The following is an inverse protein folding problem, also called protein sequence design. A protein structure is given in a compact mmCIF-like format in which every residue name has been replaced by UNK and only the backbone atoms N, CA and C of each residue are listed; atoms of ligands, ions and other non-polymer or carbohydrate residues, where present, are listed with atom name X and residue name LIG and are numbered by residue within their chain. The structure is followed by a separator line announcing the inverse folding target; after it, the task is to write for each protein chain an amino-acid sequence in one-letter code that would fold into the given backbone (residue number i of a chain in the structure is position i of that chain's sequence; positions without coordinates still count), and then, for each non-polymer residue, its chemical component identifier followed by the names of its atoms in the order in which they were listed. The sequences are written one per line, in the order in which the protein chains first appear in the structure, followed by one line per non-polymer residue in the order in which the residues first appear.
data_IF_525753857842
#
_entry.id   IF_525753857842
#
_cell.length_a   1.000
_cell.length_b   1.000
_cell.length_c   1.000
_cell.angle_alpha   90.00
_cell.angle_beta   90.00
_cell.angle_gamma   90.00
#
_symmetry.space_group_name_H-M   'P 1'
#
loop_
_entity.id
_entity.type
_entity.pdbx_description
1 polymer ?
#
# COMPACT_ATOMS: atom_id res chain seq x y z
N UNK A 1 -1.68 -74.75 26.67
CA UNK A 1 -0.87 -73.81 25.68
C UNK A 1 -0.02 -73.15 25.73
N UNK A 2 0.37 -74.01 24.47
CA UNK A 2 2.07 -73.97 23.99
C UNK A 2 2.97 -72.87 23.69
N UNK A 3 3.10 -71.66 24.57
CA UNK A 3 4.46 -71.04 24.25
C UNK A 3 5.52 -71.53 22.82
N UNK A 4 5.25 -70.69 21.71
CA UNK A 4 5.91 -70.82 20.56
C UNK A 4 6.97 -69.68 20.12
N UNK A 5 7.88 -68.99 21.25
CA UNK A 5 8.52 -68.04 21.10
C UNK A 5 9.83 -68.69 20.34
N UNK A 6 9.70 -68.41 18.81
CA UNK A 6 10.39 -68.80 18.10
C UNK A 6 11.92 -67.25 17.93
N UNK A 7 12.71 -68.29 18.45
CA UNK A 7 14.11 -66.86 18.72
C UNK A 7 14.55 -66.72 17.70
N UNK A 8 14.05 -66.86 16.44
CA UNK A 8 14.35 -66.31 14.86
C UNK A 8 13.35 -64.85 15.00
N UNK A 9 12.26 -64.85 15.36
CA UNK A 9 10.79 -63.63 15.20
C UNK A 9 11.04 -62.84 16.46
N UNK A 10 11.94 -62.90 17.34
CA UNK A 10 12.07 -61.70 18.14
C UNK A 10 13.37 -61.04 17.65
N UNK A 11 14.48 -62.02 17.39
CA UNK A 11 15.59 -61.23 16.89
C UNK A 11 14.63 -60.46 15.61
N UNK A 12 14.57 -60.50 14.72
CA UNK A 12 13.68 -59.92 13.23
C UNK A 12 13.08 -58.66 13.97
N UNK A 13 12.29 -58.77 15.23
CA UNK A 13 11.31 -57.69 15.09
C UNK A 13 12.62 -57.16 16.23
N UNK A 14 13.49 -57.16 17.09
CA UNK A 14 14.56 -56.46 17.50
C UNK A 14 15.40 -55.14 16.32
N UNK A 15 15.61 -55.92 14.82
CA UNK A 15 16.10 -55.47 14.22
C UNK A 15 15.78 -54.21 13.62
N UNK A 16 14.11 -54.56 13.34
CA UNK A 16 12.96 -53.57 13.08
C UNK A 16 13.07 -52.35 14.11
N UNK A 17 12.95 -52.72 15.20
CA UNK A 17 12.58 -51.55 15.96
C UNK A 17 14.36 -50.66 16.50
N UNK A 18 15.01 -51.86 16.05
CA UNK A 18 16.81 -50.83 15.81
C UNK A 18 16.31 -49.60 14.54
N UNK A 19 15.86 -50.38 13.38
CA UNK A 19 15.92 -49.33 12.13
C UNK A 19 15.13 -48.47 12.35
N UNK A 20 13.96 -49.04 12.94
CA UNK A 20 12.62 -47.67 13.57
C UNK A 20 13.31 -46.42 14.09
N UNK A 21 14.00 -47.03 15.30
CA UNK A 21 14.84 -46.20 16.40
C UNK A 21 15.94 -44.88 15.44
N UNK A 22 16.56 -45.30 14.23
CA UNK A 22 17.59 -44.62 13.61
C UNK A 22 16.81 -43.92 12.79
N UNK A 23 15.45 -44.47 11.97
CA UNK A 23 14.90 -43.64 11.12
C UNK A 23 14.32 -41.86 12.34
N UNK A 24 13.97 -42.19 13.63
CA UNK A 24 12.92 -41.58 14.08
C UNK A 24 14.44 -40.54 14.69
N UNK A 25 15.49 -41.08 15.05
CA UNK A 25 16.68 -40.06 15.34
C UNK A 25 17.09 -39.52 14.41
N UNK A 26 17.08 -40.06 13.07
CA UNK A 26 17.51 -39.09 11.65
C UNK A 26 16.07 -38.00 11.61
N UNK A 27 15.34 -38.49 11.78
CA UNK A 27 13.57 -37.49 11.30
C UNK A 27 14.25 -36.15 12.76
N UNK A 28 13.97 -36.73 14.00
CA UNK A 28 14.49 -35.46 14.83
C UNK A 28 15.67 -34.40 14.77
N UNK A 29 16.73 -35.09 14.06
CA UNK A 29 18.07 -34.41 13.65
C UNK A 29 17.52 -33.25 12.56
N UNK A 30 16.46 -33.72 11.54
CA UNK A 30 16.32 -32.91 10.50
C UNK A 30 15.14 -32.20 10.89
N UNK A 31 14.33 -32.74 11.43
CA UNK A 31 13.76 -31.24 12.21
C UNK A 31 14.29 -30.20 12.82
N UNK A 32 15.10 -30.89 14.26
CA UNK A 32 16.27 -29.62 14.97
C UNK A 32 17.09 -28.77 13.62
N UNK A 33 17.51 -29.21 12.70
CA UNK A 33 18.22 -28.56 11.94
C UNK A 33 17.03 -27.64 10.66
N UNK A 34 16.16 -27.81 10.44
CA UNK A 34 14.52 -26.96 10.52
C UNK A 34 14.32 -25.79 10.74
N UNK A 35 14.37 -26.14 12.26
CA UNK A 35 14.09 -25.25 13.15
C UNK A 35 14.97 -24.38 14.27
N UNK A 36 16.61 -24.80 13.64
CA UNK A 36 17.83 -24.65 14.10
C UNK A 36 18.69 -23.76 12.83
N UNK A 37 17.74 -23.00 12.07
CA UNK A 37 18.79 -22.41 10.73
C UNK A 37 20.75 -22.18 10.89
N UNK A 38 21.09 -23.03 10.28
CA UNK A 38 22.59 -23.04 10.42
C UNK A 38 23.23 -21.14 10.40
N UNK A 39 23.90 -20.79 11.66
CA UNK A 39 24.37 -19.76 11.65
C UNK A 39 24.79 -18.89 10.29
N UNK A 40 25.78 -19.50 10.25
CA UNK A 40 26.50 -19.23 8.99
C UNK A 40 24.97 -18.76 7.11
N UNK A 41 24.21 -19.67 7.55
CA UNK A 41 23.42 -19.46 6.39
C UNK A 41 22.39 -18.08 6.68
N UNK A 42 22.25 -17.76 7.64
CA UNK A 42 21.47 -16.21 8.45
C UNK A 42 22.04 -15.61 8.31
N UNK A 43 23.68 -15.40 8.79
CA UNK A 43 24.62 -14.51 8.51
C UNK A 43 24.93 -13.68 6.46
N UNK A 44 24.72 -14.92 5.72
CA UNK A 44 25.12 -15.01 4.32
C UNK A 44 23.54 -13.95 4.24
N UNK A 45 22.62 -14.25 4.82
CA UNK A 45 21.36 -14.22 3.83
C UNK A 45 21.28 -12.16 4.75
N UNK A 46 21.34 -12.32 5.82
CA UNK A 46 21.79 -10.69 6.60
C UNK A 46 22.50 -10.00 5.28
N UNK A 47 23.60 -10.49 4.95
CA UNK A 47 24.61 -9.46 4.01
C UNK A 47 23.60 -9.58 2.84
N UNK A 48 23.09 -10.03 1.95
CA UNK A 48 22.03 -9.80 1.19
C UNK A 48 21.24 -8.89 1.51
N UNK A 49 20.18 -9.01 1.93
CA UNK A 49 19.57 -8.47 2.58
C UNK A 49 20.38 -7.00 2.70
N UNK A 50 21.63 -6.72 2.83
CA UNK A 50 22.26 -5.09 3.55
C UNK A 50 22.63 -4.86 2.21
N UNK A 51 22.66 -5.19 1.44
CA UNK A 51 23.20 -5.50 0.09
C UNK A 51 21.85 -4.79 -0.82
N UNK A 52 20.97 -5.53 -0.81
CA UNK A 52 20.02 -5.04 -1.72
C UNK A 52 19.06 -3.73 -1.06
N UNK A 53 19.14 -3.26 0.09
CA UNK A 53 19.11 -2.28 0.88
C UNK A 53 19.99 -1.01 0.20
N UNK A 54 21.31 -1.23 0.47
CA UNK A 54 22.31 -0.30 -0.24
C UNK A 54 22.28 0.10 -1.92
N UNK A 55 21.85 -0.81 -2.25
CA UNK A 55 21.20 -0.48 -3.78
C UNK A 55 19.92 -0.07 -4.46
N UNK A 56 18.97 -0.02 -3.36
CA UNK A 56 17.38 0.39 -2.81
C UNK A 56 17.73 2.22 -2.53
N UNK A 57 18.89 1.93 -1.66
CA UNK A 57 18.98 3.93 -1.25
C UNK A 57 19.81 4.71 -2.37
N UNK A 58 20.97 4.02 -3.12
CA UNK A 58 21.40 4.34 -4.28
C UNK A 58 20.59 4.64 -5.21
N UNK A 59 19.59 4.19 -5.94
CA UNK A 59 18.50 4.26 -6.89
C UNK A 59 17.58 5.27 -6.03
N UNK A 60 17.61 5.29 -5.10
CA UNK A 60 16.30 6.34 -4.53
C UNK A 60 17.12 7.60 -4.29
N UNK A 61 18.33 7.57 -3.74
CA UNK A 61 18.92 8.94 -3.99
C UNK A 61 19.44 9.65 -5.72
N UNK A 62 19.69 8.60 -6.83
CA UNK A 62 19.66 9.12 -7.45
C UNK A 62 18.10 9.10 -8.39
N UNK A 63 17.13 9.31 -8.08
CA UNK A 63 16.12 9.62 -8.19
C UNK A 63 15.45 10.59 -7.35
N UNK A 64 16.00 10.96 -6.21
CA UNK A 64 15.55 12.37 -5.58
C UNK A 64 16.04 13.22 -6.07
N UNK A 65 17.57 13.49 -6.60
CA UNK A 65 18.78 13.80 -6.89
C UNK A 65 17.87 14.52 -8.56
N UNK A 66 17.30 13.61 -9.38
CA UNK A 66 16.27 13.99 -10.55
C UNK A 66 15.04 14.29 -10.09
N UNK A 67 14.36 13.89 -9.46
CA UNK A 67 13.20 14.73 -9.02
C UNK A 67 13.00 16.57 -8.41
N UNK A 68 14.25 16.90 -7.89
CA UNK A 68 14.79 18.39 -7.89
C UNK A 68 14.48 19.07 -8.76
N UNK A 69 15.43 18.52 -10.03
CA UNK A 69 15.38 19.03 -11.12
C UNK A 69 14.23 19.07 -11.94
N UNK A 70 13.52 17.94 -11.84
CA UNK A 70 12.31 17.90 -12.61
C UNK A 70 11.27 18.61 -11.70
N UNK A 71 10.93 18.56 -10.88
CA UNK A 71 9.85 19.21 -9.78
C UNK A 71 10.21 21.16 -10.25
N UNK A 72 11.18 21.52 -10.11
CA UNK A 72 11.85 22.71 -10.51
C UNK A 72 11.15 23.00 -11.55
N UNK A 73 12.03 22.45 -13.04
CA UNK A 73 11.54 22.77 -14.00
C UNK A 73 10.15 22.37 -14.08
N UNK A 74 8.96 21.76 -13.61
CA UNK A 74 7.66 21.60 -14.09
C UNK A 74 7.20 22.89 -12.88
N UNK A 75 7.64 23.82 -11.81
CA UNK A 75 6.74 24.61 -11.32
C UNK A 75 7.66 25.95 -12.06
N UNK A 76 8.88 25.80 -12.88
CA UNK A 76 9.12 27.24 -14.12
C UNK A 76 8.12 27.45 -14.87
N UNK A 77 7.57 25.65 -15.79
CA UNK A 77 6.78 25.65 -16.57
C UNK A 77 5.51 25.75 -16.30
N UNK A 78 5.34 25.75 -15.29
CA UNK A 78 3.72 25.73 -14.55
C UNK A 78 3.25 27.23 -14.54
N UNK A 79 4.68 27.84 -13.74
CA UNK A 79 4.47 29.34 -13.97
C UNK A 79 4.35 30.32 -15.16
N UNK A 80 5.63 29.88 -15.76
CA UNK A 80 5.28 30.65 -17.34
C UNK A 80 4.18 30.23 -17.82
N UNK A 81 3.87 29.09 -18.10
CA UNK A 81 2.31 28.61 -18.92
C UNK A 81 1.08 28.83 -18.20
N UNK A 82 0.92 29.00 -16.62
CA UNK A 82 0.20 29.66 -16.39
C UNK A 82 -0.01 31.28 -17.29
N UNK A 83 1.45 32.20 -16.72
CA UNK A 83 1.17 33.58 -17.17
C UNK A 83 1.27 33.80 -18.71
N UNK A 84 1.04 33.12 -19.56
CA UNK A 84 1.30 33.17 -20.85
C UNK A 84 -0.37 32.34 -21.44
N UNK A 85 -1.27 31.44 -20.50
CA UNK A 85 -2.22 31.30 -20.98
C UNK A 85 -3.19 32.44 -19.83
N UNK A 86 -3.06 32.97 -19.08
CA UNK A 86 -4.37 33.55 -18.28
C UNK A 86 -4.46 35.04 -17.96
N UNK A 87 -2.99 35.53 -18.25
CA UNK A 87 -2.84 37.18 -18.17
C UNK A 87 -1.89 37.63 -17.09
N UNK A 88 -2.10 38.35 -16.59
CA UNK A 88 -1.13 38.75 -15.57
C UNK A 88 -1.41 38.13 -13.76
N UNK A 89 -2.49 37.48 -13.67
CA UNK A 89 -3.00 36.90 -12.13
C UNK A 89 -3.73 35.70 -12.33
N UNK A 90 -3.38 34.55 -13.01
CA UNK A 90 -4.26 33.39 -13.11
C UNK A 90 -4.69 32.94 -11.75
N UNK A 91 -4.18 32.70 -10.82
CA UNK A 91 -4.76 32.40 -9.41
C UNK A 91 -5.65 33.23 -9.22
N UNK A 92 -5.57 34.48 -9.27
CA UNK A 92 -6.38 35.15 -8.47
C UNK A 92 -7.54 35.48 -9.24
N UNK A 93 -8.06 35.05 -10.52
CA UNK A 93 -9.31 34.94 -11.28
C UNK A 93 -9.76 33.67 -10.65
N UNK A 94 -9.00 32.41 -10.61
CA UNK A 94 -9.55 31.06 -9.99
C UNK A 94 -10.05 31.43 -8.30
N UNK A 95 -8.80 31.93 -7.54
CA UNK A 95 -9.42 32.49 -6.21
C UNK A 95 -10.97 33.13 -5.94
N UNK A 96 -10.87 34.36 -7.16
CA UNK A 96 -12.23 35.30 -7.08
C UNK A 96 -13.74 34.27 -7.70
N UNK A 97 -13.05 33.43 -8.56
CA UNK A 97 -14.01 32.65 -8.79
C UNK A 97 -15.17 31.82 -7.74
N UNK A 98 -13.91 31.30 -7.10
CA UNK A 98 -14.04 30.60 -5.78
C UNK A 98 -14.96 30.82 -4.83
N UNK A 99 -13.72 32.39 -4.65
CA UNK A 99 -14.83 32.92 -3.43
C UNK A 99 -16.29 33.94 -4.31
N UNK A 100 -16.14 33.85 -5.04
CA UNK A 100 -17.30 34.27 -5.31
C UNK A 100 -18.65 33.40 -5.58
N UNK A 101 -18.24 31.99 -5.91
CA UNK A 101 -19.06 30.72 -6.06
C UNK A 101 -19.50 30.33 -4.36
N UNK A 102 -18.50 30.55 -3.59
CA UNK A 102 -18.51 30.80 -2.12
C UNK A 102 -19.55 31.40 -1.28
N UNK A 103 -19.64 32.88 -1.53
CA UNK A 103 -20.68 33.36 -1.15
C UNK A 103 -21.91 33.47 -1.56
N UNK A 104 -22.14 33.26 -3.38
CA UNK A 104 -23.18 33.01 -3.50
C UNK A 104 -24.09 31.39 -3.10
N UNK A 105 -23.12 30.60 -3.41
CA UNK A 105 -23.84 29.21 -2.85
C UNK A 105 -24.32 30.08 -0.81
N UNK A 106 -23.76 30.50 -0.28
CA UNK A 106 -23.47 30.97 1.28
C UNK A 106 -24.74 31.65 1.48
N UNK A 107 -25.06 32.46 0.63
CA UNK A 107 -25.86 33.65 -0.04
C UNK A 107 -27.67 33.29 0.03
N UNK A 108 -27.48 31.52 -0.72
CA UNK A 108 -28.42 31.05 -1.09
C UNK A 108 -28.91 30.10 0.02
N UNK A 109 -28.13 30.08 0.97
CA UNK A 109 -28.08 28.77 1.98
C UNK A 109 -28.63 29.27 2.89
N UNK A 110 -28.23 30.73 3.21
CA UNK A 110 -29.21 31.73 4.24
C UNK A 110 -29.96 32.52 3.76
N UNK A 111 -30.62 32.20 2.76
CA UNK A 111 -31.73 32.90 2.00
C UNK A 111 -32.90 31.82 2.91
N UNK A 112 -33.98 32.88 3.08
CA UNK A 112 -35.16 31.86 3.51
C UNK A 112 -35.92 31.17 2.08
N UNK A 113 -35.43 30.03 2.37
CA UNK A 113 -36.16 28.71 1.33
C UNK A 113 -37.64 29.42 1.09
N UNK A 114 -38.56 29.62 2.27
CA UNK A 114 -39.87 30.14 1.89
C UNK A 114 -40.23 31.45 1.33
N UNK A 115 -39.17 32.56 1.11
CA UNK A 115 -39.15 33.64 0.24
C UNK A 115 -38.53 34.00 -1.02
N UNK A 116 -37.76 32.53 -1.40
CA UNK A 116 -37.53 32.28 -2.77
C UNK A 116 -38.62 31.53 -3.80
N UNK A 117 -39.39 31.02 -3.22
CA UNK A 117 -40.25 29.60 -3.25
C UNK A 117 -41.67 30.77 -3.53
N UNK A 118 -41.93 31.71 -2.02
CA UNK A 118 -42.77 32.92 -2.46
C UNK A 118 -42.62 33.60 -3.46
N UNK A 119 -41.72 33.87 -4.07
CA UNK A 119 -41.26 34.63 -5.20
C UNK A 119 -41.59 33.95 -6.57
N UNK A 120 -40.97 32.84 -6.29
CA UNK A 120 -40.85 31.58 -7.59
C UNK A 120 -42.45 30.91 -8.20
N UNK A 121 -42.92 30.78 -6.85
CA UNK A 121 -44.09 30.12 -7.17
C UNK A 121 -45.54 30.79 -7.99
N UNK A 122 -45.52 32.36 -7.63
CA UNK A 122 -46.83 33.37 -8.91
C UNK A 122 -46.15 33.13 -10.22
N UNK A 123 -44.97 32.86 -10.35
CA UNK A 123 -44.17 33.24 -11.75
C UNK A 123 -44.40 31.84 -12.40
N UNK A 124 -44.16 30.89 -12.21
CA UNK A 124 -44.68 29.53 -12.25
C UNK A 124 -45.75 29.57 -12.61
N UNK A 125 -46.84 29.47 -11.83
CA UNK A 125 -48.55 29.59 -12.01
C UNK A 125 -48.95 30.14 -13.50
N UNK A 126 -48.15 32.01 -13.19
CA UNK A 126 -48.98 32.55 -14.29
C UNK A 126 -48.61 31.73 -15.58
N UNK A 127 -47.39 30.55 -15.73
CA UNK A 127 -46.89 30.49 -17.11
C UNK A 127 -47.85 28.85 -17.18
N UNK A 128 -48.30 28.40 -16.34
CA UNK A 128 -49.15 26.73 -16.35
C UNK A 128 -50.43 27.35 -16.91
N UNK A 129 -51.06 28.50 -16.77
CA UNK A 129 -52.32 28.85 -17.24
C UNK A 129 -52.68 29.49 -18.78
N UNK A 130 -51.65 29.04 -19.86
CA UNK A 130 -51.66 29.13 -20.94
C UNK A 130 -51.40 27.83 -21.84
#
# INVERSE_FOLDING_TARGET
MADRSRPGAQASEEDLQAHMAEMEAEAMADDFIRDNPDEEALEADLQNLQYELEVLRARLAVIKEQAGTVVRANLEWADRSAHDQLGDYPWLKLAGAMAGTFVFGRMLRNAPVAAILAAVVPLVLSKAEK
#
